data_IF_131960210322
#
_entry.id   IF_131960210322
#
_cell.length_a   1.000
_cell.length_b   1.000
_cell.length_c   1.000
_cell.angle_alpha   90.00
_cell.angle_beta   90.00
_cell.angle_gamma   90.00
#
_symmetry.space_group_name_H-M   'P 1'
#
loop_
_entity.id
_entity.type
_entity.pdbx_description
1 polymer ?
#
# COMPACT_ATOMS: atom_id res chain seq x y z
N UNK A 1 1.84 5.97 0.16
CA UNK A 1 0.86 5.94 -1.17
C UNK A 1 -0.40 5.73 -1.88
N UNK A 2 -1.09 4.30 -0.97
CA UNK A 2 -2.13 4.27 -1.59
C UNK A 2 -3.61 4.84 -1.29
N UNK A 3 -2.75 5.87 -0.05
CA UNK A 3 -4.20 6.89 0.08
C UNK A 3 -4.17 7.76 -1.33
N UNK A 4 -3.15 8.30 -1.52
CA UNK A 4 -3.20 9.30 -3.29
C UNK A 4 -3.33 8.61 -4.23
N UNK A 5 -2.78 7.25 -4.42
CA UNK A 5 -3.54 6.41 -5.25
C UNK A 5 -5.29 6.73 -5.68
N UNK A 6 -5.85 6.03 -4.69
CA UNK A 6 -7.08 6.35 -4.01
C UNK A 6 -8.09 7.42 -4.35
N UNK A 7 -7.17 8.53 -3.72
CA UNK A 7 -7.45 9.85 -4.06
C UNK A 7 -7.34 9.89 -5.04
N UNK A 8 -6.68 10.00 -6.39
CA UNK A 8 -6.28 10.62 -7.77
C UNK A 8 -5.38 12.22 -7.07
N UNK A 9 -4.46 12.44 -6.09
CA UNK A 9 -4.03 12.96 -5.63
C UNK A 9 -2.18 13.19 -5.95
N UNK A 10 -1.50 14.22 -6.20
CA UNK A 10 -0.23 14.19 -6.37
C UNK A 10 0.66 14.03 -4.95
N UNK A 11 1.69 13.97 -4.79
CA UNK A 11 2.72 14.04 -3.44
C UNK A 11 2.32 15.48 -2.72
N UNK A 12 2.62 15.91 -1.43
CA UNK A 12 2.75 16.92 -0.98
C UNK A 12 3.95 17.34 -0.53
N UNK A 13 4.83 16.05 -0.12
CA UNK A 13 5.58 16.32 0.40
C UNK A 13 6.76 14.51 0.11
N UNK A 14 7.90 14.89 -0.09
CA UNK A 14 9.06 14.17 -0.20
C UNK A 14 8.94 13.30 0.16
N UNK A 15 8.68 12.61 1.56
CA UNK A 15 9.41 11.69 2.57
C UNK A 15 7.62 10.94 2.92
N UNK A 16 6.43 12.19 3.31
CA UNK A 16 5.62 12.09 3.86
C UNK A 16 4.83 12.04 2.81
N UNK A 17 4.10 11.46 1.39
CA UNK A 17 3.37 12.13 0.32
C UNK A 17 1.84 12.79 0.87
N UNK A 18 1.46 12.08 1.46
CA UNK A 18 0.16 12.35 2.12
C UNK A 18 0.03 13.22 2.96
N UNK A 19 0.69 13.89 3.76
CA UNK A 19 0.73 14.84 4.45
C UNK A 19 -0.71 16.26 4.49
N UNK A 20 -0.61 16.22 3.77
CA UNK A 20 -1.99 17.24 3.45
C UNK A 20 -3.08 16.55 3.94
N UNK A 21 -3.48 15.68 3.64
CA UNK A 21 -4.75 15.13 4.10
C UNK A 21 -5.31 14.47 5.92
N UNK A 22 -6.52 15.50 5.77
CA UNK A 22 -6.90 15.22 7.54
C UNK A 22 -7.28 13.85 7.21
N UNK A 23 -7.42 13.23 8.60
CA UNK A 23 -8.09 11.95 8.52
C UNK A 23 -9.24 11.12 7.95
N UNK A 24 -10.26 12.73 8.45
CA UNK A 24 -11.66 12.51 8.11
C UNK A 24 -11.73 12.27 6.26
N UNK A 25 -11.15 13.38 5.86
CA UNK A 25 -10.99 13.07 4.57
C UNK A 25 -10.48 11.98 4.05
N UNK A 26 -9.78 11.26 4.50
CA UNK A 26 -9.51 9.63 4.21
C UNK A 26 -10.27 9.00 4.11
N UNK A 27 -10.88 8.53 5.66
CA UNK A 27 -12.22 8.13 5.54
C UNK A 27 -13.12 8.20 4.77
N UNK A 28 -13.83 9.50 4.20
CA UNK A 28 -14.37 9.97 3.56
C UNK A 28 -14.45 8.96 2.06
N UNK A 29 -13.00 9.05 1.35
CA UNK A 29 -12.40 8.38 0.30
C UNK A 29 -12.43 6.82 0.58
N UNK A 30 -12.29 6.36 1.44
CA UNK A 30 -12.02 4.75 1.41
C UNK A 30 -13.82 4.54 1.74
N UNK A 31 -14.92 5.33 2.14
CA UNK A 31 -16.03 5.10 2.32
C UNK A 31 -16.25 5.27 0.84
N UNK A 32 -15.85 6.17 0.07
CA UNK A 32 -16.47 6.55 -1.05
C UNK A 32 -16.16 5.50 -2.02
N UNK A 33 -14.59 5.17 -2.41
CA UNK A 33 -13.74 4.76 -3.64
C UNK A 33 -14.00 2.72 -2.89
N UNK A 34 -14.05 2.11 -1.50
CA UNK A 34 -13.48 0.83 -1.18
C UNK A 34 -14.63 0.29 -0.23
N UNK A 35 -15.88 1.28 -0.28
CA UNK A 35 -16.42 0.76 0.75
C UNK A 35 -16.62 0.45 2.59
N UNK A 36 -15.71 1.42 2.80
CA UNK A 36 -15.42 1.24 4.19
C UNK A 36 -16.28 2.01 5.28
N UNK A 37 -17.04 1.19 6.26
CA UNK A 37 -17.69 1.64 6.97
C UNK A 37 -17.52 2.24 8.11
N UNK A 38 -16.36 1.89 8.83
CA UNK A 38 -15.46 2.00 10.17
C UNK A 38 -14.90 3.68 10.44
N UNK A 39 -14.22 3.77 11.61
CA UNK A 39 -14.07 5.24 11.95
C UNK A 39 -13.23 6.15 11.22
N UNK A 40 -12.71 7.07 11.52
CA UNK A 40 -11.20 7.96 11.05
C UNK A 40 -10.41 7.50 11.82
N UNK A 41 -10.03 6.31 12.68
CA UNK A 41 -8.83 5.80 13.88
C UNK A 41 -7.70 5.28 12.73
N UNK A 42 -6.70 5.74 12.51
CA UNK A 42 -6.02 5.29 11.73
C UNK A 42 -5.36 3.52 11.59
N UNK A 43 -5.71 3.11 12.41
CA UNK A 43 -5.49 1.83 12.93
C UNK A 43 -6.78 0.81 12.40
N UNK A 44 -7.93 1.53 12.31
CA UNK A 44 -9.21 0.82 11.95
C UNK A 44 -8.71 0.97 9.98
N UNK A 45 -8.81 2.01 9.67
CA UNK A 45 -8.48 2.32 8.22
C UNK A 45 -7.28 1.28 7.59
N UNK A 46 -5.85 1.27 8.31
CA UNK A 46 -5.19 0.43 7.87
C UNK A 46 -4.94 -0.77 7.96
N UNK A 47 -5.54 -1.46 9.15
CA UNK A 47 -6.38 -2.83 9.24
C UNK A 47 -7.16 -3.13 7.12
N UNK A 48 -8.21 -2.06 7.26
CA UNK A 48 -9.23 -2.37 6.72
C UNK A 48 -8.59 -2.42 4.99
N UNK A 49 -7.59 -1.38 5.05
CA UNK A 49 -6.53 -1.27 3.97
C UNK A 49 -5.90 -2.39 3.28
N UNK A 50 -5.03 -2.72 4.65
CA UNK A 50 -4.26 -3.94 4.33
C UNK A 50 -5.15 -5.50 3.73
N UNK A 51 -6.56 -5.62 4.30
CA UNK A 51 -7.27 -6.32 3.89
C UNK A 51 -7.72 -6.24 2.58
N UNK A 52 -8.49 -5.39 2.05
CA UNK A 52 -8.69 -5.39 0.74
C UNK A 52 -7.26 -4.95 -0.71
N UNK A 53 -6.37 -4.83 0.32
CA UNK A 53 -4.96 -4.89 -0.68
C UNK A 53 -4.54 -6.59 -0.82
N UNK A 54 -4.45 -7.01 -0.02
CA UNK A 54 -3.66 -8.52 0.20
C UNK A 54 -4.97 -9.37 -0.57
N UNK A 55 -6.06 -9.49 -1.02
CA UNK A 55 -7.21 -9.94 -1.59
C UNK A 55 -6.50 -9.95 -3.09
N UNK A 56 -6.34 -8.56 -3.70
CA UNK A 56 -5.35 -8.35 -4.99
C UNK A 56 -4.03 -8.78 -4.77
N UNK A 57 -3.59 -8.89 -4.18
CA UNK A 57 -2.57 -9.18 -4.28
C UNK A 57 -2.11 -10.84 -4.16
N UNK A 58 -3.41 -11.71 -3.90
CA UNK A 58 -3.33 -12.98 -3.73
C UNK A 58 -4.06 -13.43 -5.16
N UNK A 59 -4.47 -12.56 -5.51
CA UNK A 59 -5.49 -12.80 -7.05
C UNK A 59 -4.67 -12.72 -8.18
N UNK A 60 -3.88 -11.44 -8.10
CA UNK A 60 -2.58 -11.28 -9.08
C UNK A 60 -1.38 -12.73 -10.26
N UNK A 61 -1.89 -12.57 -11.61
CA UNK A 61 -1.32 -13.39 -11.99
C UNK A 61 0.06 -13.53 -11.83
N UNK A 62 1.07 -12.75 -11.73
CA UNK A 62 1.97 -12.24 -11.98
C UNK A 62 2.84 -11.38 -10.88
N UNK A 63 3.83 -11.97 -10.59
CA UNK A 63 4.67 -10.94 -9.30
C UNK A 63 6.45 -10.49 -9.85
N UNK A 64 6.61 -9.44 -9.82
CA UNK A 64 7.64 -8.83 -9.99
C UNK A 64 8.19 -8.50 -8.88
N UNK A 65 9.45 -9.11 -8.52
CA UNK A 65 10.26 -8.66 -7.35
C UNK A 65 11.73 -8.12 -7.98
N UNK A 66 12.63 -7.32 -7.43
CA UNK A 66 14.56 -7.79 -7.83
C UNK A 66 14.97 -8.59 -7.03
N UNK A 67 16.41 -8.54 -6.96
CA UNK A 67 17.06 -9.33 -6.35
C UNK A 67 18.22 -8.77 -6.31
N UNK A 68 18.75 -8.70 -5.23
CA UNK A 68 19.99 -8.08 -4.86
C UNK A 68 21.18 -8.43 -5.25
N UNK A 69 21.51 -10.19 -4.99
CA UNK A 69 22.85 -11.12 -5.26
C UNK A 69 21.32 -12.48 -5.98
N UNK A 70 22.61 -12.76 -7.32
CA UNK A 70 21.39 -13.86 -7.71
C UNK A 70 22.98 -15.18 -7.87
N UNK A 71 23.67 -16.11 -7.82
CA UNK A 71 24.26 -17.17 -7.84
C UNK A 71 23.78 -18.03 -9.37
N UNK A 72 24.00 -17.91 -10.03
CA UNK A 72 24.05 -18.60 -11.84
C UNK A 72 24.08 -19.89 -11.79
N UNK A 73 25.24 -20.71 -10.63
CA UNK A 73 25.26 -21.98 -10.51
C UNK A 73 24.05 -22.93 -9.65
N UNK A 74 23.99 -21.84 -8.85
CA UNK A 74 22.40 -23.25 -8.18
C UNK A 74 21.28 -22.34 -8.54
N UNK A 75 21.27 -21.24 -9.20
CA UNK A 75 19.94 -20.42 -9.83
C UNK A 75 19.72 -20.08 -8.69
N UNK A 76 20.09 -19.54 -7.37
CA UNK A 76 19.75 -19.11 -6.35
C UNK A 76 19.82 -17.13 -6.30
N UNK A 77 18.34 -17.01 -5.54
CA UNK A 77 18.43 -15.59 -5.42
C UNK A 77 18.39 -15.02 -4.35
N UNK A 78 19.13 -13.38 -3.27
CA UNK A 78 18.87 -13.03 -2.18
C UNK A 78 17.74 -11.53 -2.44
N UNK A 79 16.97 -11.75 -1.73
CA UNK A 79 16.43 -10.27 -1.70
C UNK A 79 16.26 -9.71 0.32
N UNK A 80 17.00 -8.92 0.60
CA UNK A 80 17.02 -7.67 1.89
C UNK A 80 16.28 -7.11 1.57
N UNK A 81 14.88 -6.85 2.52
CA UNK A 81 14.32 -5.51 2.66
C UNK A 81 14.26 -4.79 3.80
N UNK A 82 14.42 -3.49 4.26
CA UNK A 82 14.21 -2.80 5.18
C UNK A 82 12.82 -2.39 5.50
N UNK A 83 11.50 -2.92 4.76
CA UNK A 83 10.24 -2.24 4.87
C UNK A 83 9.62 -3.88 5.10
N UNK A 84 8.90 -3.70 6.25
CA UNK A 84 8.17 -4.73 6.64
C UNK A 84 6.23 -4.23 6.84
#
# INVERSE_FOLDING_TARGET
>A
EFILQTAVSPPSHIVVPGLHFERNKIREIFAEKLGYTGTENPTEMTHFVRGYVRERFLKADVGVNGCNFAVAESGTCTIVSNEG
#
